data_IF_655162177521
#
_entry.id   IF_655162177521
#
_cell.length_a   1.000
_cell.length_b   1.000
_cell.length_c   1.000
_cell.angle_alpha   90.00
_cell.angle_beta   90.00
_cell.angle_gamma   90.00
#
_symmetry.space_group_name_H-M   'P 1'
#
loop_
_entity.id
_entity.type
_entity.pdbx_description
1 polymer ?
#
# COMPACT_ATOMS: atom_id res chain seq x y z
N UNK A 1 -5.50 -24.11 40.53
CA UNK A 1 -4.66 -22.91 40.45
C UNK A 1 -5.40 -22.60 39.04
N UNK A 2 -5.84 -21.25 39.12
CA UNK A 2 -6.96 -21.29 37.57
C UNK A 2 -5.81 -20.36 37.06
N UNK A 3 -5.39 -20.30 35.45
CA UNK A 3 -4.50 -20.24 34.86
C UNK A 3 -5.81 -18.65 34.22
N UNK A 4 -4.46 -17.63 34.90
CA UNK A 4 -5.38 -16.45 34.15
C UNK A 4 -4.90 -16.47 32.85
N UNK A 5 -5.84 -16.57 32.11
CA UNK A 5 -5.71 -16.41 30.91
C UNK A 5 -5.55 -14.82 30.36
N UNK A 6 -4.61 -14.60 30.11
CA UNK A 6 -4.23 -13.15 29.49
C UNK A 6 -4.97 -13.04 28.46
N UNK A 7 -6.12 -11.81 28.33
CA UNK A 7 -6.94 -11.76 27.69
C UNK A 7 -6.48 -10.76 26.21
N UNK A 8 -5.90 -11.59 25.12
CA UNK A 8 -5.19 -11.09 23.83
C UNK A 8 -6.10 -9.73 23.76
N UNK A 9 -5.64 -8.52 23.55
CA UNK A 9 -5.90 -7.22 23.51
C UNK A 9 -5.58 -6.88 22.27
N UNK A 10 -6.35 -6.33 21.13
CA UNK A 10 -6.06 -5.94 20.01
C UNK A 10 -7.31 -4.87 19.92
N UNK A 11 -5.73 -3.51 19.38
CA UNK A 11 -6.22 -2.42 19.39
C UNK A 11 -5.47 -2.19 18.38
N UNK A 12 -6.24 -1.41 16.62
CA UNK A 12 -5.49 -1.55 15.84
C UNK A 12 -5.25 0.43 15.67
N UNK A 13 -5.21 1.00 16.84
CA UNK A 13 -5.19 1.88 16.65
C UNK A 13 -4.36 2.70 17.40
N UNK A 14 -3.60 1.44 18.25
CA UNK A 14 -2.15 1.54 19.40
C UNK A 14 -1.08 1.71 19.08
N UNK A 15 -0.38 3.02 19.49
CA UNK A 15 1.17 3.06 18.99
C UNK A 15 1.89 1.08 18.86
N UNK A 16 1.77 0.62 19.86
CA UNK A 16 2.14 -0.37 20.11
C UNK A 16 1.93 -1.67 18.52
N UNK A 17 0.63 -1.32 17.86
CA UNK A 17 0.05 -2.12 16.65
C UNK A 17 0.83 -1.53 15.74
N UNK A 18 1.13 -0.23 15.63
CA UNK A 18 1.78 0.54 14.51
C UNK A 18 3.25 0.13 14.49
N UNK A 19 4.13 -0.24 15.86
CA UNK A 19 5.23 -1.03 15.71
C UNK A 19 5.62 -2.10 15.78
N UNK A 20 4.65 -3.05 15.66
CA UNK A 20 4.93 -4.54 15.53
C UNK A 20 3.64 -5.06 15.35
N UNK A 21 2.83 -5.45 14.89
CA UNK A 21 1.71 -6.20 14.72
C UNK A 21 1.60 -7.74 15.12
N UNK A 22 3.07 -8.05 14.31
CA UNK A 22 2.77 -9.77 14.53
C UNK A 22 2.46 -10.41 15.33
N UNK A 23 3.17 -9.98 17.00
CA UNK A 23 2.50 -10.92 17.63
C UNK A 23 1.61 -10.83 18.59
N UNK A 24 0.67 -10.02 18.24
CA UNK A 24 -0.67 -9.80 18.74
C UNK A 24 -1.02 -10.61 17.57
N UNK A 25 -0.96 -10.57 16.30
CA UNK A 25 -1.59 -11.55 15.45
C UNK A 25 -1.45 -12.59 15.35
N UNK A 26 -0.46 -13.40 16.16
CA UNK A 26 -0.15 -14.69 16.79
C UNK A 26 -0.93 -15.29 17.84
N UNK A 27 -1.34 -14.14 18.72
CA UNK A 27 -2.13 -14.53 19.75
C UNK A 27 -3.30 -14.45 19.32
N UNK A 28 -4.10 -13.95 18.41
CA UNK A 28 -5.30 -14.12 17.94
C UNK A 28 -5.74 -15.36 16.93
N UNK A 29 -4.45 -15.91 16.64
CA UNK A 29 -4.51 -16.85 15.08
C UNK A 29 -4.36 -18.23 16.51
N UNK A 30 -4.13 -18.13 17.54
CA UNK A 30 -3.86 -19.51 18.55
C UNK A 30 -4.98 -19.23 19.49
N UNK A 31 -5.56 -17.99 20.00
CA UNK A 31 -6.28 -18.05 21.19
C UNK A 31 -7.45 -17.32 20.94
N UNK A 32 -7.74 -16.63 20.15
CA UNK A 32 -8.73 -15.85 19.75
C UNK A 32 -9.59 -15.42 18.10
N UNK A 33 -9.48 -16.73 17.25
CA UNK A 33 -9.14 -16.59 15.81
C UNK A 33 -10.84 -15.79 15.25
N UNK A 34 -11.77 -15.74 15.80
CA UNK A 34 -12.79 -14.84 16.26
C UNK A 34 -13.00 -14.39 17.54
N UNK A 35 -12.05 -12.81 17.04
CA UNK A 35 -11.94 -11.79 18.23
C UNK A 35 -12.65 -11.09 18.24
N UNK A 36 -13.99 -10.32 19.17
CA UNK A 36 -14.60 -8.97 19.38
C UNK A 36 -13.83 -7.98 20.56
N UNK A 37 -13.94 -7.09 19.67
CA UNK A 37 -13.46 -5.83 20.46
C UNK A 37 -14.30 -5.02 20.78
N UNK A 38 -15.18 -4.83 22.65
CA UNK A 38 -16.39 -3.83 22.51
C UNK A 38 -15.80 -2.63 22.83
N UNK A 39 -14.88 -2.01 22.82
CA UNK A 39 -14.15 -0.65 22.91
C UNK A 39 -14.70 0.09 21.70
N UNK A 40 -14.40 -0.30 20.75
CA UNK A 40 -14.37 -0.12 18.94
C UNK A 40 -15.90 -0.95 18.68
N UNK A 41 -16.46 -1.91 19.10
CA UNK A 41 -17.05 -2.82 18.32
C UNK A 41 -16.80 -3.29 17.17
N UNK A 42 -16.17 -4.19 16.67
CA UNK A 42 -15.87 -4.76 15.87
C UNK A 42 -15.24 -6.49 15.84
N UNK A 43 -16.05 -7.36 15.32
CA UNK A 43 -14.85 -8.56 14.82
C UNK A 43 -13.54 -8.30 14.63
N UNK A 44 -13.28 -9.45 14.74
CA UNK A 44 -12.18 -9.69 13.50
C UNK A 44 -11.91 -11.28 13.06
N UNK A 45 -11.03 -11.19 12.31
CA UNK A 45 -10.75 -12.66 11.82
C UNK A 45 -9.10 -12.57 11.69
N UNK A 46 -8.33 -13.45 12.22
CA UNK A 46 -7.17 -13.92 12.27
C UNK A 46 -6.04 -14.95 11.37
N UNK A 47 -7.03 -16.24 11.48
CA UNK A 47 -6.53 -17.28 10.37
C UNK A 47 -6.93 -17.09 8.68
N UNK A 48 -5.78 -17.64 8.51
CA UNK A 48 -5.82 -17.29 6.93
C UNK A 48 -7.19 -18.28 6.16
N UNK A 49 -7.51 -18.97 6.38
CA UNK A 49 -8.42 -20.25 6.28
C UNK A 49 -9.76 -19.22 5.99
N UNK A 50 -10.09 -18.24 7.66
CA UNK A 50 -11.53 -17.63 7.93
C UNK A 50 -11.48 -16.25 6.82
N UNK A 51 -10.32 -15.57 6.66
CA UNK A 51 -9.73 -13.99 5.99
C UNK A 51 -9.89 -14.31 4.45
N UNK A 52 -9.88 -15.96 4.30
CA UNK A 52 -9.78 -15.70 2.62
C UNK A 52 -10.92 -16.34 1.90
N UNK A 53 -12.28 -17.12 3.37
CA UNK A 53 -13.44 -17.27 3.15
C UNK A 53 -14.29 -15.90 2.83
N UNK A 54 -13.66 -14.92 4.15
CA UNK A 54 -14.60 -13.81 4.29
C UNK A 54 -14.41 -12.72 3.06
N UNK A 55 -13.10 -12.77 2.66
CA UNK A 55 -12.51 -12.12 0.95
C UNK A 55 -13.63 -12.80 -0.28
N UNK A 56 -14.26 -13.93 -0.09
CA UNK A 56 -14.93 -14.41 -1.33
C UNK A 56 -16.37 -14.31 -1.05
N UNK A 57 -16.68 -14.65 0.10
CA UNK A 57 -18.40 -14.44 0.41
C UNK A 57 -18.88 -13.21 0.67
N UNK A 58 -18.75 -12.44 -0.60
CA UNK A 58 -19.13 -10.68 -0.01
C UNK A 58 -20.90 -11.06 0.12
N UNK A 59 -21.51 -11.87 -0.26
CA UNK A 59 -22.69 -11.41 0.08
C UNK A 59 -23.18 -11.74 1.37
N UNK A 60 -21.78 -12.81 2.19
CA UNK A 60 -22.30 -12.61 3.85
C UNK A 60 -21.49 -11.72 4.42
N UNK A 61 -20.21 -11.05 3.80
CA UNK A 61 -19.27 -10.15 4.72
C UNK A 61 -19.63 -8.52 2.97
N UNK A 62 -20.11 -8.00 3.42
CA UNK A 62 -20.39 -6.98 2.82
C UNK A 62 -19.83 -5.86 2.50
N UNK A 63 -19.34 -5.34 1.26
CA UNK A 63 -18.71 -3.96 1.44
C UNK A 63 -19.57 -2.73 1.42
N UNK A 64 -20.47 -2.95 1.09
CA UNK A 64 -21.93 -1.80 0.81
C UNK A 64 -22.21 -1.05 1.59
N UNK A 65 -21.56 -1.53 3.09
CA UNK A 65 -21.90 -0.01 4.45
C UNK A 65 -20.12 0.24 4.59
N UNK A 66 -19.47 0.01 4.03
CA UNK A 66 -17.98 0.85 4.20
C UNK A 66 -16.97 -0.15 4.57
N UNK A 67 -15.77 0.19 4.31
CA UNK A 67 -14.36 -0.29 4.46
C UNK A 67 -13.53 0.06 5.05
N UNK A 68 -13.91 0.73 5.70
CA UNK A 68 -13.44 1.05 7.66
C UNK A 68 -14.08 1.34 8.62
N UNK A 69 -13.67 1.02 9.77
CA UNK A 69 -14.43 1.47 11.14
C UNK A 69 -15.27 2.32 11.12
N UNK A 70 -14.78 3.35 10.85
CA UNK A 70 -15.97 4.62 10.80
C UNK A 70 -16.90 5.17 9.49
N UNK A 71 -16.34 4.28 8.61
CA UNK A 71 -17.68 4.23 7.78
C UNK A 71 -18.57 3.23 7.98
N UNK A 72 -18.01 2.56 8.58
CA UNK A 72 -19.58 1.15 9.43
C UNK A 72 -20.13 1.93 10.29
N UNK A 73 -19.62 2.75 11.29
CA UNK A 73 -20.50 2.82 12.62
C UNK A 73 -21.08 4.38 12.33
N UNK A 74 -20.17 5.44 11.36
CA UNK A 74 -21.19 6.62 10.57
C UNK A 74 -22.75 5.88 10.54
N UNK A 75 -22.80 4.95 9.86
CA UNK A 75 -24.21 4.62 9.09
C UNK A 75 -24.39 5.12 8.06
N UNK A 76 -23.71 6.18 7.75
CA UNK A 76 -23.59 7.01 5.85
C UNK A 76 -23.60 5.77 5.48
N UNK A 77 -24.70 5.35 4.65
CA UNK A 77 -24.49 4.95 3.28
C UNK A 77 -23.60 5.35 2.35
N UNK A 78 -21.90 5.12 1.98
CA UNK A 78 -21.22 5.78 1.34
C UNK A 78 -22.33 5.10 -0.23
N UNK A 79 -22.86 6.35 -0.98
CA UNK A 79 -23.47 6.28 -1.98
C UNK A 79 -22.67 5.75 -2.87
N UNK A 80 -23.45 4.31 -3.59
CA UNK A 80 -22.76 3.37 -4.04
C UNK A 80 -21.93 4.02 -5.43
N UNK A 81 -20.74 4.92 -5.94
CA UNK A 81 -20.18 5.95 -6.74
C UNK A 81 -18.46 4.86 -6.40
N UNK A 82 -18.28 4.68 -5.52
CA UNK A 82 -16.86 4.35 -5.49
C UNK A 82 -17.16 2.23 -5.69
N UNK A 83 -16.12 1.89 -6.71
CA UNK A 83 -16.04 0.32 -6.53
C UNK A 83 -15.78 -0.48 -5.38
N UNK A 84 -15.03 0.28 -4.61
CA UNK A 84 -14.96 -0.40 -3.23
C UNK A 84 -15.48 -0.69 -2.03
N UNK A 85 -16.89 -0.04 -2.10
CA UNK A 85 -17.94 0.07 -1.32
C UNK A 85 -19.27 -0.70 -2.48
N UNK A 86 -18.90 -1.55 -3.21
CA UNK A 86 -20.27 -1.92 -3.78
C UNK A 86 -20.39 -3.56 -3.86
N UNK A 87 -21.05 -4.16 -3.37
CA UNK A 87 -21.88 -5.60 -3.75
C UNK A 87 -22.25 -5.85 -5.16
N UNK A 88 -22.09 -7.36 -5.61
CA UNK A 88 -22.69 -7.85 -7.14
C UNK A 88 -24.18 -7.56 -6.69
N UNK A 89 -25.43 -6.95 -7.55
CA UNK A 89 -24.56 -6.77 -9.16
C UNK A 89 -24.03 -5.35 -9.55
N UNK A 90 -24.01 -4.49 -9.03
CA UNK A 90 -23.41 -3.16 -8.83
C UNK A 90 -22.17 -3.31 -9.13
N UNK A 91 -21.14 -3.69 -8.32
CA UNK A 91 -19.64 -3.69 -8.44
C UNK A 91 -19.29 -4.50 -9.59
N UNK A 92 -20.23 -5.89 -10.42
CA UNK A 92 -19.97 -6.21 -11.85
C UNK A 92 -19.98 -5.23 -12.76
N UNK A 93 -21.02 -4.70 -12.59
CA UNK A 93 -21.01 -3.54 -13.68
C UNK A 93 -19.91 -2.53 -13.81
N UNK A 94 -19.60 -1.62 -12.87
CA UNK A 94 -18.50 -1.29 -12.49
C UNK A 94 -17.18 -1.81 -13.05
N UNK A 95 -17.19 -2.81 -12.39
CA UNK A 95 -16.04 -3.40 -12.93
C UNK A 95 -15.75 -3.86 -13.86
N UNK A 96 -16.78 -4.08 -14.72
CA UNK A 96 -16.98 -4.70 -16.16
C UNK A 96 -15.82 -3.55 -17.18
N UNK A 97 -16.79 -2.39 -16.62
CA UNK A 97 -16.15 -0.84 -17.09
C UNK A 97 -14.78 -0.67 -17.05
N UNK A 98 -14.62 -0.45 -15.06
CA UNK A 98 -13.13 -0.13 -15.88
C UNK A 98 -11.87 -0.72 -15.86
N UNK A 99 -12.12 -2.45 -15.92
CA UNK A 99 -11.73 -3.60 -16.79
C UNK A 99 -11.43 -2.90 -18.05
N UNK A 100 -11.85 -2.19 -19.14
CA UNK A 100 -11.66 -1.77 -20.06
C UNK A 100 -10.75 -0.81 -20.14
N UNK A 101 -10.39 -0.19 -18.80
CA UNK A 101 -9.50 0.92 -18.66
C UNK A 101 -7.82 0.35 -17.94
N UNK A 102 -8.24 -0.94 -17.69
CA UNK A 102 -7.25 -1.53 -17.01
C UNK A 102 -6.52 -2.42 -17.01
N UNK A 103 -6.48 -2.70 -18.69
CA UNK A 103 -6.32 -4.08 -19.56
C UNK A 103 -3.79 -4.17 -19.12
N UNK A 104 -3.90 -5.57 -19.17
CA UNK A 104 -2.95 -5.86 -19.25
C UNK A 104 -1.79 -4.63 -19.84
N UNK A 105 -2.46 -4.77 -21.07
CA UNK A 105 -1.90 -3.62 -22.28
C UNK A 105 -1.49 -2.22 -21.70
N UNK A 106 -2.74 -1.47 -21.14
CA UNK A 106 -2.92 -0.28 -20.69
C UNK A 106 -1.88 -0.45 -19.66
N UNK A 107 -1.67 -0.97 -18.72
CA UNK A 107 -0.78 -1.38 -17.99
C UNK A 107 0.33 -1.03 -17.94
N UNK A 108 1.26 -1.94 -19.49
CA UNK A 108 2.47 -2.24 -20.03
C UNK A 108 3.12 -1.13 -20.70
N UNK A 109 1.46 -0.37 -21.09
CA UNK A 109 1.69 1.25 -21.72
C UNK A 109 3.06 2.63 -20.67
N UNK A 110 2.70 2.40 -19.69
CA UNK A 110 2.84 2.84 -18.30
C UNK A 110 4.54 2.74 -17.83
N UNK A 111 5.05 1.61 -18.61
CA UNK A 111 6.43 0.99 -17.78
C UNK A 111 7.28 2.25 -17.88
N UNK A 112 7.36 2.80 -19.10
CA UNK A 112 8.08 4.05 -19.67
C UNK A 112 7.66 4.97 -18.79
N UNK A 113 6.48 5.61 -18.24
CA UNK A 113 6.29 6.42 -17.26
C UNK A 113 6.67 6.45 -15.79
N UNK A 114 6.62 4.94 -15.43
CA UNK A 114 6.86 4.60 -13.60
C UNK A 114 8.61 4.97 -14.05
N UNK A 115 9.01 4.17 -14.75
CA UNK A 115 10.96 4.14 -15.20
C UNK A 115 11.53 5.50 -15.04
N UNK A 116 10.73 6.68 -16.12
CA UNK A 116 11.27 7.98 -16.02
C UNK A 116 11.24 8.41 -14.58
N UNK A 117 9.60 8.11 -14.01
CA UNK A 117 9.46 8.62 -12.40
C UNK A 117 10.21 8.42 -11.24
N UNK A 118 10.93 7.06 -11.43
CA UNK A 118 11.60 6.66 -10.26
C UNK A 118 13.26 6.96 -10.90
N UNK A 119 13.67 7.10 -12.06
CA UNK A 119 14.85 7.92 -12.74
C UNK A 119 14.91 9.15 -12.28
N UNK A 120 13.79 9.80 -12.07
CA UNK A 120 13.93 11.09 -12.06
C UNK A 120 14.24 11.37 -10.25
N UNK A 121 13.50 10.60 -9.58
CA UNK A 121 13.56 10.97 -8.21
C UNK A 121 14.59 10.31 -7.62
N UNK A 122 14.87 9.26 -8.00
CA UNK A 122 16.61 8.47 -7.58
C UNK A 122 17.62 9.39 -8.14
N UNK A 123 17.81 10.40 -9.87
CA UNK A 123 18.88 11.15 -9.65
C UNK A 123 19.00 12.43 -9.04
N UNK A 124 18.31 12.68 -8.09
CA UNK A 124 17.52 13.59 -7.21
C UNK A 124 18.54 13.81 -5.37
N UNK A 125 18.61 12.30 -5.13
CA UNK A 125 18.75 11.87 -3.70
C UNK A 125 20.58 11.72 -3.44
N UNK A 126 21.41 12.00 -2.80
CA UNK A 126 22.52 11.39 -2.47
C UNK A 126 22.59 9.85 -2.28
N UNK A 127 23.47 9.11 -3.23
CA UNK A 127 23.59 7.49 -2.74
C UNK A 127 24.44 6.91 -1.97
N UNK A 128 25.30 8.03 -1.10
CA UNK A 128 25.52 8.04 0.19
C UNK A 128 24.64 7.51 1.65
N UNK A 129 23.30 7.79 1.51
CA UNK A 129 22.21 7.70 2.14
C UNK A 129 21.35 8.90 2.06
N UNK A 130 20.16 8.35 1.70
CA UNK A 130 18.49 9.27 1.68
C UNK A 130 17.50 8.83 2.74
N UNK A 131 16.65 9.21 2.78
CA UNK A 131 15.05 8.45 3.35
C UNK A 131 14.34 8.01 2.00
N UNK A 132 14.24 6.65 2.02
CA UNK A 132 13.81 6.58 0.85
C UNK A 132 12.19 6.51 1.01
N UNK A 133 11.90 6.89 2.09
CA UNK A 133 10.63 6.99 2.05
C UNK A 133 10.27 8.80 1.60
N UNK A 134 10.83 9.85 2.34
CA UNK A 134 10.37 11.11 2.37
C UNK A 134 10.98 11.77 1.32
N UNK A 135 12.04 10.99 0.58
CA UNK A 135 12.80 11.43 -0.54
C UNK A 135 12.21 10.38 -1.98
N UNK A 136 12.10 9.27 -2.09
CA UNK A 136 11.47 8.42 -2.99
C UNK A 136 10.57 8.14 -3.09
N UNK A 137 9.81 7.35 -2.23
CA UNK A 137 8.58 6.31 -2.29
C UNK A 137 7.43 6.95 -2.31
N UNK A 138 7.26 7.97 -1.44
CA UNK A 138 6.15 8.97 -1.21
C UNK A 138 5.99 10.10 -2.37
N UNK A 139 6.68 10.32 -3.41
CA UNK A 139 6.96 11.22 -4.22
C UNK A 139 6.61 10.95 -5.78
N UNK A 140 7.33 9.47 -6.18
CA UNK A 140 6.93 9.12 -8.03
C UNK A 140 5.06 8.40 -7.92
N UNK A 141 4.91 7.75 -7.14
CA UNK A 141 3.54 6.89 -7.17
C UNK A 141 2.37 7.79 -7.91
N UNK A 142 2.24 8.95 -6.82
CA UNK A 142 0.93 9.55 -6.95
C UNK A 142 1.42 10.69 -8.43
N UNK A 143 2.78 10.58 -8.79
CA UNK A 143 2.74 11.50 -10.06
C UNK A 143 2.42 10.67 -11.20
N UNK A 144 2.68 8.78 -11.29
CA UNK A 144 2.57 8.42 -11.82
C UNK A 144 0.66 7.67 -12.12
N UNK A 145 0.13 7.69 -11.16
CA UNK A 145 -1.40 8.04 -10.91
C UNK A 145 -1.78 9.14 -11.56
N UNK A 146 -1.51 10.52 -11.56
CA UNK A 146 -1.98 11.31 -11.67
C UNK A 146 -1.48 11.83 -13.66
N UNK A 147 -0.23 11.53 -13.99
CA UNK A 147 0.01 11.30 -15.30
C UNK A 147 -1.16 10.39 -15.87
N UNK A 148 -1.38 8.89 -15.42
CA UNK A 148 -2.40 8.51 -15.86
C UNK A 148 -3.68 8.76 -16.10
N UNK A 149 -4.53 9.70 -14.77
CA UNK A 149 -5.36 9.85 -15.02
C UNK A 149 -5.36 11.35 -16.05
N UNK A 150 -4.45 11.62 -16.14
CA UNK A 150 -4.48 12.88 -17.86
C UNK A 150 -4.42 14.53 -16.28
N UNK A 151 -4.02 14.36 -15.13
CA UNK A 151 -3.37 15.54 -14.94
C UNK A 151 -2.44 16.46 -15.25
N UNK A 152 -3.08 17.66 -15.60
CA UNK A 152 -1.26 18.47 -16.15
C UNK A 152 -0.80 18.39 -15.28
N UNK A 153 0.54 18.68 -15.52
CA UNK A 153 1.58 18.99 -14.75
C UNK A 153 1.92 19.65 -13.76
N UNK A 154 1.50 21.00 -13.63
CA UNK A 154 1.51 22.08 -12.70
C UNK A 154 0.84 21.63 -11.92
N UNK A 155 -0.52 20.83 -11.70
CA UNK A 155 -1.87 20.22 -10.69
C UNK A 155 -1.25 19.50 -10.23
N UNK A 156 -0.16 18.39 -10.87
CA UNK A 156 -0.04 16.86 -10.05
C UNK A 156 0.13 17.19 -8.59
N UNK A 157 1.16 18.09 -7.95
CA UNK A 157 1.15 18.25 -6.93
C UNK A 157 0.58 19.04 -5.61
N UNK A 158 -0.68 19.87 -6.72
CA UNK A 158 -2.02 19.96 -5.86
C UNK A 158 -2.59 18.88 -5.06
N UNK A 159 -3.01 17.86 -6.77
CA UNK A 159 -3.27 16.61 -6.44
C UNK A 159 -2.71 15.60 -5.08
N UNK A 160 -1.18 15.98 -5.18
CA UNK A 160 -0.83 15.23 -4.04
C UNK A 160 -1.01 15.46 -2.95
N UNK A 161 -1.16 16.79 -2.43
CA UNK A 161 -1.02 17.58 -1.27
C UNK A 161 -2.62 17.30 -0.61
N UNK A 162 -4.12 16.90 -1.80
CA UNK A 162 -4.92 16.65 -1.23
C UNK A 162 -5.34 15.10 -1.07
N UNK A 163 -4.57 14.80 -2.03
CA UNK A 163 -4.79 13.08 -1.09
C UNK A 163 -4.18 12.65 0.01
N UNK A 164 -2.85 12.79 -0.04
CA UNK A 164 -2.17 13.18 1.52
C UNK A 164 -2.78 13.40 2.38
N UNK A 165 -3.77 14.65 2.60
CA UNK A 165 -4.61 15.54 3.68
C UNK A 165 -5.77 14.32 3.84
N UNK A 166 -6.54 13.86 2.81
CA UNK A 166 -7.49 12.67 2.71
C UNK A 166 -6.69 11.92 3.47
N UNK A 167 -6.20 11.18 3.59
CA UNK A 167 -5.78 9.89 4.25
C UNK A 167 -5.29 10.19 5.33
N UNK A 168 -4.89 10.93 5.53
CA UNK A 168 -4.45 11.62 7.12
C UNK A 168 -4.94 10.97 8.30
N UNK A 169 -4.87 10.49 8.98
CA UNK A 169 -5.26 10.03 10.04
C UNK A 169 -4.41 10.34 11.70
N UNK A 170 -5.44 11.01 12.62
CA UNK A 170 -4.35 11.43 14.07
C UNK A 170 -4.26 10.03 14.72
N UNK A 171 -3.07 10.23 15.71
CA UNK A 171 -2.90 8.49 16.54
C UNK A 171 -4.28 8.60 17.31
N UNK A 172 -4.44 6.97 17.60
CA UNK A 172 -5.44 7.14 18.21
C UNK A 172 -6.89 7.33 18.07
N UNK A 173 -7.33 8.28 16.79
CA UNK A 173 -8.13 8.51 16.19
C UNK A 173 -9.00 7.93 15.01
N UNK A 174 -10.07 7.13 15.01
CA UNK A 174 -10.38 6.35 14.30
C UNK A 174 -11.06 7.14 12.53
N UNK A 175 -11.19 8.73 12.77
CA UNK A 175 -11.91 9.23 12.15
C UNK A 175 -11.15 10.30 11.29
N UNK A 176 -11.66 10.67 9.73
CA UNK A 176 -11.14 11.55 8.91
C UNK A 176 -10.76 12.84 10.30
N UNK A 177 -10.25 13.52 9.74
CA UNK A 177 -9.26 15.02 9.83
C UNK A 177 -10.09 15.88 9.48
N UNK A 178 -10.76 16.93 9.99
CA UNK A 178 -12.12 18.35 9.52
C UNK A 178 -10.86 18.76 8.01
N UNK A 179 -9.57 18.92 7.72
CA UNK A 179 -8.83 19.15 7.06
C UNK A 179 -8.86 17.84 5.94
N UNK A 180 -8.79 16.82 6.34
CA UNK A 180 -9.06 15.84 5.36
C UNK A 180 -10.15 15.86 4.36
N UNK A 181 -11.69 15.85 5.19
CA UNK A 181 -12.70 16.27 4.75
C UNK A 181 -12.75 17.24 3.41
N UNK A 182 -11.78 18.30 4.14
CA UNK A 182 -11.71 19.51 3.32
C UNK A 182 -11.22 19.33 1.79
N UNK A 183 -9.74 18.46 1.99
CA UNK A 183 -9.33 17.96 1.08
C UNK A 183 -10.03 16.94 -0.02
N UNK A 184 -11.04 15.96 0.62
CA UNK A 184 -11.85 15.22 -0.42
C UNK A 184 -12.90 15.57 -1.42
N UNK A 185 -13.35 16.81 -0.34
CA UNK A 185 -14.02 17.93 -1.43
C UNK A 185 -13.38 18.96 -2.53
N UNK A 186 -11.82 19.20 -2.15
CA UNK A 186 -11.15 19.68 -3.36
C UNK A 186 -10.90 19.10 -4.38
N UNK A 187 -10.74 18.00 -4.12
CA UNK A 187 -9.99 17.09 -4.97
C UNK A 187 -10.78 16.37 -6.10
N UNK A 188 -12.72 16.32 -5.01
CA UNK A 188 -13.67 15.65 -6.09
C UNK A 188 -13.87 16.74 -6.77
N UNK A 189 -13.83 18.26 -6.38
CA UNK A 189 -14.27 19.12 -7.89
C UNK A 189 -12.60 19.40 -8.79
N UNK A 190 -11.97 18.88 -8.41
CA UNK A 190 -10.55 19.13 -9.38
C UNK A 190 -11.11 17.85 -10.38
N UNK A 191 -11.40 16.86 -10.27
CA UNK A 191 -11.22 16.00 -11.39
C UNK A 191 -12.71 15.95 -11.81
N UNK A 192 -13.79 16.46 -11.56
CA UNK A 192 -14.91 16.63 -11.83
C UNK A 192 -14.69 17.64 -12.66
N UNK A 193 -13.94 18.65 -12.65
CA UNK A 193 -13.34 20.07 -13.83
C UNK A 193 -12.90 18.96 -15.07
N UNK A 194 -11.70 18.12 -14.39
CA UNK A 194 -10.80 17.51 -15.27
C UNK A 194 -11.63 16.55 -16.11
N UNK A 195 -12.73 16.40 -15.72
CA UNK A 195 -13.41 14.97 -16.31
C UNK A 195 -14.37 16.02 -17.35
N UNK A 196 -15.07 17.21 -17.22
CA UNK A 196 -15.85 18.15 -18.15
C UNK A 196 -15.15 18.45 -19.11
N UNK A 197 -13.91 19.47 -18.55
CA UNK A 197 -12.46 19.27 -19.69
C UNK A 197 -12.87 17.97 -20.79
N UNK A 198 -12.31 17.16 -20.53
CA UNK A 198 -12.07 15.33 -21.48
C UNK A 198 -13.62 14.93 -21.90
N UNK A 199 -14.41 15.61 -21.58
CA UNK A 199 -15.73 15.41 -22.55
C UNK A 199 -15.71 16.40 -23.54
N UNK A 200 -15.65 17.76 -23.44
CA UNK A 200 -15.16 18.47 -24.38
C UNK A 200 -14.19 18.20 -25.47
N UNK A 201 -13.34 17.79 -24.84
CA UNK A 201 -12.10 17.67 -25.17
C UNK A 201 -11.01 15.79 -24.97
N UNK A 202 -11.34 14.78 -25.64
CA UNK A 202 -10.71 14.43 -25.25
C UNK A 202 -9.55 14.02 -25.37
N UNK A 203 -8.56 13.33 -24.59
CA UNK A 203 -7.20 13.15 -24.53
C UNK A 203 -7.07 11.65 -24.37
N UNK A 204 -5.68 11.73 -24.36
CA UNK A 204 -5.12 10.36 -24.80
C UNK A 204 -4.81 9.66 -23.15
N UNK A 205 -5.54 9.34 -21.96
CA UNK A 205 -5.48 9.56 -21.06
C UNK A 205 -6.89 8.34 -20.34
N UNK A 206 -6.82 8.16 -19.26
CA UNK A 206 -7.36 7.08 -18.44
C UNK A 206 -8.79 8.18 -17.90
N UNK A 207 -8.93 9.04 -18.27
CA UNK A 207 -10.28 9.68 -17.77
C UNK A 207 -11.19 9.72 -18.93
N UNK A 208 -10.01 10.07 -20.20
CA UNK A 208 -10.58 9.82 -21.82
C UNK A 208 -11.19 8.34 -21.84
N UNK A 209 -10.61 7.66 -21.47
CA UNK A 209 -11.23 6.47 -21.75
C UNK A 209 -11.78 5.84 -20.71
N UNK A 210 -11.81 6.58 -19.55
CA UNK A 210 -13.25 5.88 -18.89
C UNK A 210 -14.67 5.92 -19.44
N UNK A 211 -15.01 7.55 -19.68
CA UNK A 211 -15.82 8.42 -20.03
C UNK A 211 -16.50 7.69 -21.72
N UNK A 212 -15.90 7.03 -22.16
CA UNK A 212 -15.87 6.31 -23.86
C UNK A 212 -15.73 4.63 -23.15
N UNK A 213 -15.91 4.05 -21.83
CA UNK A 213 -16.04 2.93 -22.20
C UNK A 213 -17.52 2.68 -21.83
N UNK A 214 -17.65 1.21 -22.56
CA UNK A 214 -19.24 0.68 -22.51
C UNK A 214 -18.88 -0.92 -22.70
N UNK A 215 -19.83 -1.37 -21.98
CA UNK A 215 -20.36 -2.77 -22.12
C UNK A 215 -21.74 -2.89 -21.71
N UNK A 216 -22.02 -4.35 -22.95
CA UNK A 216 -23.24 -4.48 -23.53
C UNK A 216 -24.00 -5.60 -22.03
N UNK A 217 -25.11 -5.17 -21.65
CA UNK A 217 -25.93 -5.78 -20.77
C UNK A 217 -26.59 -6.86 -21.39
N UNK A 218 -26.83 -7.56 -20.72
CA UNK A 218 -27.39 -8.93 -20.65
C UNK A 218 -28.57 -9.36 -21.38
N UNK A 219 -29.37 -8.01 -21.11
CA UNK A 219 -30.90 -7.78 -21.54
C UNK A 219 -31.02 -7.04 -22.79
N UNK A 220 -29.59 -6.82 -23.52
CA UNK A 220 -29.68 -5.67 -24.65
C UNK A 220 -29.11 -4.31 -24.06
N UNK A 221 -28.88 -3.37 -25.17
CA UNK A 221 -28.46 -2.26 -25.00
C UNK A 221 -26.80 -1.96 -24.20
N UNK A 222 -26.36 -0.93 -24.06
CA UNK A 222 -24.82 -0.98 -23.76
C UNK A 222 -25.39 0.03 -22.32
N UNK A 223 -24.09 -0.12 -21.11
CA UNK A 223 -23.80 0.90 -20.21
C UNK A 223 -22.59 1.55 -19.76
N UNK A 224 -22.74 3.07 -19.60
CA UNK A 224 -21.54 3.81 -19.69
C UNK A 224 -21.35 4.04 -17.82
N UNK A 225 -20.24 4.60 -17.76
CA UNK A 225 -19.82 5.11 -16.54
C UNK A 225 -20.60 6.98 -16.45
N UNK A 226 -21.39 6.97 -15.07
CA UNK A 226 -21.62 8.46 -14.85
C UNK A 226 -20.32 9.47 -14.37
N UNK A 227 -20.70 10.63 -14.39
CA UNK A 227 -19.78 11.69 -13.88
C UNK A 227 -19.38 11.43 -12.91
N UNK A 228 -19.89 10.99 -11.19
CA UNK A 228 -19.60 10.30 -10.18
C UNK A 228 -19.21 9.76 -10.03
N UNK A 229 -19.32 8.40 -11.08
CA UNK A 229 -18.62 6.91 -10.66
C UNK A 229 -17.28 7.10 -11.18
N UNK A 230 -17.10 7.88 -12.51
CA UNK A 230 -16.01 8.75 -13.17
C UNK A 230 -14.63 9.49 -11.53
N UNK A 231 -15.36 10.15 -11.24
CA UNK A 231 -14.72 11.49 -10.11
C UNK A 231 -14.28 10.45 -8.98
N UNK A 232 -15.73 9.07 -8.29
CA UNK A 232 -15.15 8.66 -7.42
C UNK A 232 -13.92 7.33 -7.58
N UNK A 233 -14.34 7.46 -8.66
CA UNK A 233 -12.79 6.19 -9.86
C UNK A 233 -11.94 6.96 -9.03
N UNK A 234 -11.51 8.02 -10.12
CA UNK A 234 -10.44 8.75 -9.54
C UNK A 234 -9.61 9.40 -8.15
N UNK A 235 -10.73 9.46 -7.61
CA UNK A 235 -10.23 9.73 -5.91
C UNK A 235 -9.54 8.01 -5.65
N UNK A 236 -10.36 7.27 -5.63
CA UNK A 236 -10.16 5.68 -5.12
C UNK A 236 -8.63 5.85 -5.59
N UNK A 237 -8.33 5.98 -7.11
CA UNK A 237 -7.02 5.76 -7.42
C UNK A 237 -5.71 6.40 -7.06
N UNK A 238 -6.49 7.63 -6.60
CA UNK A 238 -5.28 8.79 -6.46
C UNK A 238 -4.96 8.41 -4.92
N UNK A 239 -5.58 7.51 -4.23
CA UNK A 239 -5.70 7.36 -2.44
C UNK A 239 -4.74 5.52 -3.01
N UNK A 240 -5.73 5.08 -3.31
CA UNK A 240 -4.67 3.75 -3.04
C UNK A 240 -4.20 3.17 -3.66
N UNK A 241 -4.07 4.07 -5.05
CA UNK A 241 -2.63 3.74 -6.02
C UNK A 241 -1.17 4.28 -5.65
N UNK A 242 -1.52 5.46 -4.50
CA UNK A 242 -0.57 6.06 -4.27
C UNK A 242 0.45 5.71 -2.82
N UNK A 243 -0.46 5.65 -1.70
CA UNK A 243 0.06 5.41 -0.78
C UNK A 243 0.56 3.60 -0.33
N UNK A 244 -0.24 2.82 -1.06
CA UNK A 244 0.12 1.07 -0.66
C UNK A 244 1.40 1.04 -1.09
N UNK A 245 2.07 1.80 -2.26
CA UNK A 245 2.94 1.91 -3.26
C UNK A 245 4.10 1.96 -2.50
N UNK A 246 3.99 3.34 -1.52
CA UNK A 246 4.67 4.35 -0.87
C UNK A 246 5.31 3.06 0.33
N UNK A 247 4.25 2.99 1.19
CA UNK A 247 4.26 1.77 2.12
C UNK A 247 4.81 0.57 1.70
N UNK A 248 4.60 0.16 0.73
CA UNK A 248 5.21 -1.45 0.44
C UNK A 248 7.14 -1.53 0.14
N UNK A 249 7.18 -0.30 -0.57
CA UNK A 249 8.76 -0.03 -1.11
C UNK A 249 9.49 0.50 0.34
N UNK A 250 8.91 1.08 1.15
CA UNK A 250 9.27 1.29 2.33
C UNK A 250 9.66 0.37 2.67
N UNK A 251 8.76 -0.72 3.42
CA UNK A 251 8.80 -1.66 3.95
C UNK A 251 9.74 -3.11 3.70
N UNK A 252 9.50 -3.29 2.25
CA UNK A 252 10.66 -3.83 1.81
C UNK A 252 12.26 -3.46 1.87
N UNK A 253 12.25 -2.35 1.51
CA UNK A 253 13.75 -2.13 1.71
C UNK A 253 14.32 -2.27 3.04
N UNK A 254 13.28 -2.34 4.02
CA UNK A 254 13.63 -2.63 5.73
C UNK A 254 13.94 -3.77 5.54
N UNK A 255 13.16 -4.95 5.14
CA UNK A 255 13.35 -6.55 5.23
C UNK A 255 14.36 -6.91 4.55
N UNK A 256 14.45 -6.16 3.17
CA UNK A 256 15.85 -6.46 2.76
C UNK A 256 16.85 -5.79 3.29
N UNK A 257 17.34 -4.86 4.08
CA UNK A 257 18.38 -4.21 5.09
C UNK A 257 18.66 -5.51 5.97
N UNK A 258 17.92 -6.32 6.52
CA UNK A 258 17.76 -7.47 7.68
C UNK A 258 18.48 -8.52 6.60
N UNK A 259 17.66 -8.85 5.60
CA UNK A 259 17.64 -10.04 4.30
C UNK A 259 18.99 -10.17 3.81
N UNK A 260 19.71 -9.76 4.22
CA UNK A 260 20.86 -9.15 3.12
C UNK A 260 21.11 -10.63 2.49
N UNK A 261 21.29 -11.58 2.27
CA UNK A 261 21.65 -12.55 1.74
C UNK A 261 20.36 -12.88 0.64
N UNK A 262 19.04 -12.62 0.91
CA UNK A 262 17.90 -12.48 -0.41
C UNK A 262 18.31 -11.47 -1.05
N UNK A 263 18.47 -10.19 -0.69
CA UNK A 263 18.65 -9.07 -0.97
C UNK A 263 20.19 -9.51 -2.24
N UNK A 264 21.23 -10.57 -2.10
CA UNK A 264 21.71 -10.62 -2.84
C UNK A 264 21.41 -11.37 -4.20
N UNK A 265 21.04 -12.31 -3.52
CA UNK A 265 19.89 -13.22 -4.79
C UNK A 265 19.08 -12.30 -5.86
N UNK A 266 18.25 -11.81 -5.59
CA UNK A 266 18.08 -10.63 -6.22
C UNK A 266 18.87 -9.91 -7.06
N UNK A 267 20.11 -9.57 -6.54
CA UNK A 267 20.87 -8.45 -7.31
C UNK A 267 21.77 -9.32 -8.22
N UNK A 268 21.68 -10.76 -8.03
CA UNK A 268 22.26 -11.62 -9.10
C UNK A 268 21.82 -12.15 -10.11
N UNK A 269 20.39 -12.12 -9.70
CA UNK A 269 19.28 -12.58 -10.56
C UNK A 269 18.32 -11.64 -10.44
N UNK A 270 18.02 -10.81 -11.42
CA UNK A 270 16.77 -9.96 -11.63
C UNK A 270 15.78 -10.35 -11.86
N UNK A 271 15.43 -12.16 -12.31
CA UNK A 271 14.34 -12.45 -12.81
C UNK A 271 13.65 -12.84 -11.57
N UNK A 272 13.88 -13.01 -10.06
CA UNK A 272 13.30 -13.04 -9.50
C UNK A 272 12.95 -11.94 -8.62
N UNK A 273 13.03 -10.89 -8.97
CA UNK A 273 12.01 -9.71 -8.61
C UNK A 273 10.56 -9.80 -8.58
N UNK A 274 9.81 -10.33 -9.24
CA UNK A 274 8.82 -10.68 -9.37
C UNK A 274 8.18 -11.44 -7.60
N UNK A 275 8.71 -12.58 -7.54
CA UNK A 275 8.88 -13.46 -6.54
C UNK A 275 9.61 -12.84 -5.12
N UNK A 276 10.20 -11.99 -5.38
CA UNK A 276 10.65 -11.20 -4.22
C UNK A 276 9.55 -10.15 -4.23
N UNK A 277 8.80 -9.19 -4.76
CA UNK A 277 7.45 -8.54 -4.40
C UNK A 277 6.23 -8.98 -3.90
N UNK A 278 6.51 -10.52 -4.65
CA UNK A 278 5.02 -11.23 -3.94
C UNK A 278 5.27 -11.51 -2.79
N UNK A 279 6.54 -11.90 -2.10
CA UNK A 279 6.78 -12.33 -0.52
C UNK A 279 6.78 -11.01 0.19
N UNK A 280 7.18 -10.37 -0.68
CA UNK A 280 7.18 -8.84 0.21
C UNK A 280 5.86 -8.15 0.69
N UNK A 281 4.58 -8.56 -0.34
CA UNK A 281 3.40 -8.53 -0.16
C UNK A 281 2.64 -9.29 0.95
N UNK A 282 3.43 -11.00 0.94
CA UNK A 282 3.30 -11.23 1.82
C UNK A 282 3.61 -11.29 3.35
N UNK A 283 4.57 -10.95 3.45
CA UNK A 283 5.37 -10.92 4.87
C UNK A 283 5.03 -9.31 5.36
N UNK A 284 5.14 -8.27 4.77
CA UNK A 284 4.98 -7.21 5.47
C UNK A 284 3.68 -6.03 4.11
N UNK A 285 3.17 -6.80 3.79
CA UNK A 285 2.09 -5.93 2.94
C UNK A 285 1.42 -4.62 3.53
N UNK A 286 1.25 -4.02 2.58
CA UNK A 286 0.59 -2.50 2.93
C UNK A 286 -0.08 -2.28 3.98
N UNK A 287 -1.26 -3.18 3.62
CA UNK A 287 -2.80 -3.25 3.40
C UNK A 287 -2.72 -4.62 5.10
N UNK A 288 -2.95 -3.74 6.32
CA UNK A 288 -3.18 -5.07 7.31
C UNK A 288 -4.44 -5.55 7.88
N UNK A 289 -5.36 -5.15 7.13
CA UNK A 289 -6.96 -5.49 7.41
C UNK A 289 -8.01 -4.70 6.71
N UNK A 290 -8.77 -5.66 6.34
CA UNK A 290 -10.33 -5.00 5.67
C UNK A 290 -11.13 -5.10 6.30
N UNK A 291 -11.98 -4.12 6.17
CA UNK A 291 -13.34 -4.27 6.90
C UNK A 291 -14.96 -4.46 6.49
N UNK A 292 -15.61 -5.24 6.54
CA UNK A 292 -17.09 -5.92 6.14
C UNK A 292 -17.87 -5.67 7.13
N UNK A 293 -19.07 -5.45 6.57
CA UNK A 293 -20.33 -5.96 7.37
C UNK A 293 -20.95 -7.21 7.27
N UNK A 294 -21.73 -7.98 8.13
CA UNK A 294 -22.00 -9.12 7.70
C UNK A 294 -23.64 -9.38 7.60
N UNK A 295 -24.53 -9.83 6.74
CA UNK A 295 -25.53 -9.43 6.19
C UNK A 295 -26.33 -10.29 6.75
N UNK A 296 -25.91 -11.08 7.57
CA UNK A 296 -26.79 -11.88 8.67
C UNK A 296 -25.78 -12.72 9.38
N UNK A 297 -26.64 -13.70 10.52
CA UNK A 297 -25.49 -14.33 11.80
C UNK A 297 -24.74 -15.16 11.20
N UNK A 298 -23.50 -15.14 11.55
CA UNK A 298 -22.46 -16.25 11.42
C UNK A 298 -21.95 -16.75 12.14
N UNK A 299 -22.40 -18.26 12.45
CA UNK A 299 -21.50 -18.99 13.19
C UNK A 299 -20.52 -19.34 13.01
N UNK A 300 -19.45 -19.33 14.00
CA UNK A 300 -18.02 -19.67 13.26
C UNK A 300 -17.00 -20.31 14.61
N UNK A 301 -17.02 -21.23 15.00
CA UNK A 301 -16.57 -21.75 16.14
C UNK A 301 -17.26 -21.68 17.04
N UNK A 302 -16.96 -21.58 18.47
CA UNK A 302 -17.64 -20.91 19.69
C UNK A 302 -18.78 -19.95 19.56
N UNK A 303 -18.51 -18.68 18.81
CA UNK A 303 -18.89 -17.35 18.83
C UNK A 303 -19.93 -17.34 17.59
N UNK A 304 -21.06 -16.52 17.70
CA UNK A 304 -22.01 -15.98 16.28
C UNK A 304 -21.97 -14.52 16.12
N UNK A 305 -20.87 -14.57 15.09
CA UNK A 305 -20.85 -13.09 14.55
C UNK A 305 -22.57 -12.60 14.27
N UNK A 306 -22.99 -11.04 15.02
CA UNK A 306 -24.32 -10.84 14.67
C UNK A 306 -24.50 -10.41 13.43
N UNK A 307 -25.69 -10.47 13.12
CA UNK A 307 -26.25 -9.31 11.77
C UNK A 307 -25.75 -7.63 11.77
N UNK A 308 -25.27 -7.41 10.62
CA UNK A 308 -24.64 -5.63 11.13
C UNK A 308 -23.47 -5.56 11.57
N UNK A 309 -22.58 -6.86 11.96
CA UNK A 309 -21.16 -6.33 12.79
C UNK A 309 -20.03 -6.12 11.93
N UNK A 310 -19.62 -4.96 12.09
CA UNK A 310 -18.13 -4.64 11.36
C UNK A 310 -17.25 -5.59 11.87
N UNK A 311 -16.95 -6.37 10.80
CA UNK A 311 -15.87 -7.25 11.17
C UNK A 311 -14.20 -6.76 9.99
N UNK A 312 -13.09 -6.94 10.80
CA UNK A 312 -12.05 -6.95 10.16
C UNK A 312 -11.60 -8.29 10.07
N UNK A 313 -10.89 -8.49 8.33
CA UNK A 313 -10.53 -9.42 8.18
C UNK A 313 -8.78 -9.05 7.84
N UNK A 314 -8.19 -9.38 9.03
CA UNK A 314 -6.72 -9.15 9.19
C UNK A 314 -6.02 -9.92 7.91
N UNK A 315 -5.70 -9.36 6.62
CA UNK A 315 -4.77 -10.04 5.49
C UNK A 315 -3.25 -9.91 5.84
N UNK A 316 -2.86 -9.19 6.75
CA UNK A 316 -1.71 -9.16 7.25
C UNK A 316 -1.35 -10.19 8.22
N UNK A 317 -2.20 -10.75 9.38
CA UNK A 317 -2.29 -11.99 9.98
C UNK A 317 -2.31 -13.17 9.64
N UNK A 318 -3.25 -13.04 8.31
CA UNK A 318 -3.59 -14.30 7.74
C UNK A 318 -2.19 -14.88 6.74
N UNK A 319 -1.43 -13.68 5.93
CA UNK A 319 -0.62 -14.27 5.21
C UNK A 319 0.91 -14.37 6.13
N UNK A 320 0.51 -13.94 7.63
CA UNK A 320 1.60 -15.12 8.11
C UNK A 320 1.05 -16.29 9.10
N UNK A 321 -0.15 -17.04 8.82
CA UNK A 321 -0.79 -17.88 9.37
C UNK A 321 0.31 -19.44 9.33
N UNK A 322 0.69 -20.13 10.48
CA UNK A 322 1.59 -20.99 10.05
C UNK A 322 0.45 -22.32 9.61
N UNK A 323 -0.65 -22.41 9.57
CA UNK A 323 -1.32 -23.58 9.28
C UNK A 323 -1.84 -23.09 7.75
N UNK A 324 -1.16 -22.30 7.06
CA UNK A 324 -0.98 -21.85 5.56
C UNK A 324 0.10 -22.00 5.09
N UNK A 325 1.32 -21.13 5.18
CA UNK A 325 2.71 -21.10 5.05
C UNK A 325 3.14 -21.87 6.20
N UNK A 326 4.23 -22.29 5.28
CA UNK A 326 5.43 -23.32 5.93
C UNK A 326 6.38 -22.25 6.27
N UNK A 327 6.69 -22.07 8.09
CA UNK A 327 7.66 -21.33 8.25
C UNK A 327 7.01 -19.72 7.83
N UNK A 328 5.79 -19.93 8.26
CA UNK A 328 4.86 -18.24 7.72
C UNK A 328 5.66 -16.98 8.11
N UNK A 329 6.87 -17.10 9.42
CA UNK A 329 7.81 -15.67 9.63
C UNK A 329 8.75 -15.74 9.45
N UNK A 330 9.23 -16.88 8.66
CA UNK A 330 10.56 -16.48 7.52
C UNK A 330 10.14 -15.47 6.30
N UNK A 331 11.00 -14.66 5.67
CA UNK A 331 11.00 -14.55 4.62
C UNK A 331 11.26 -14.88 3.65
N UNK A 332 10.80 -15.43 2.64
CA UNK A 332 11.56 -16.36 1.67
C UNK A 332 11.36 -16.06 0.29
N UNK A 333 12.06 -15.14 -0.62
CA UNK A 333 11.83 -14.87 -2.06
C UNK A 333 11.63 -16.46 -2.52
N UNK A 334 12.12 -17.67 -2.26
CA UNK A 334 11.59 -18.78 -3.25
C UNK A 334 10.77 -19.78 -2.89
N UNK A 335 9.30 -19.08 -1.96
CA UNK A 335 8.12 -19.80 -0.97
C UNK A 335 7.80 -20.59 -1.94
N UNK A 336 7.35 -21.33 -1.94
CA UNK A 336 6.09 -22.24 -2.77
C UNK A 336 5.09 -21.57 -2.62
N UNK A 337 4.48 -20.71 -3.82
CA UNK A 337 3.48 -20.02 -3.83
C UNK A 337 2.61 -20.73 -4.03
N UNK A 338 2.18 -22.17 -4.18
CA UNK A 338 1.18 -22.94 -4.54
C UNK A 338 0.65 -23.27 -2.64
N UNK A 339 1.41 -22.89 -1.90
CA UNK A 339 1.55 -23.00 -0.30
C UNK A 339 -0.18 -23.02 0.43
N UNK A 340 -0.81 -21.14 -0.34
CA UNK A 340 -1.69 -20.97 0.16
C UNK A 340 -1.90 -19.60 -0.64
N UNK A 341 -3.01 -18.91 -0.60
CA UNK A 341 -3.31 -17.72 -1.79
C UNK A 341 -2.46 -16.50 -0.95
N UNK A 342 -1.75 -15.69 -1.44
CA UNK A 342 -1.60 -14.56 -0.67
C UNK A 342 -2.33 -13.40 -0.79
N UNK A 343 -2.80 -12.63 0.37
CA UNK A 343 -3.75 -11.89 0.57
C UNK A 343 -3.41 -10.11 0.32
N UNK A 344 -2.17 -10.11 -0.34
CA UNK A 344 -1.71 -8.84 -0.07
C UNK A 344 -2.28 -7.87 -1.03
N UNK A 345 -3.44 -8.34 -1.87
CA UNK A 345 -4.04 -7.86 -3.04
C UNK A 345 -5.69 -7.55 -3.15
N UNK A 346 -5.97 -8.19 -1.65
CA UNK A 346 -7.32 -9.10 -1.01
C UNK A 346 -7.71 -10.00 -2.22
N UNK A 347 -8.64 -10.63 -1.92
CA UNK A 347 -8.96 -11.81 -2.98
C UNK A 347 -10.38 -11.50 -3.05
N UNK A 348 -11.04 -12.30 -3.93
CA UNK A 348 -12.64 -12.40 -4.49
C UNK A 348 -12.87 -11.33 -5.46
N UNK A 349 -14.10 -10.99 -5.44
CA UNK A 349 -14.57 -10.18 -6.14
C UNK A 349 -13.62 -8.73 -5.95
N UNK A 350 -13.39 -8.04 -4.82
CA UNK A 350 -12.37 -6.80 -4.38
C UNK A 350 -11.00 -7.02 -4.98
N UNK A 351 -10.60 -8.19 -5.60
CA UNK A 351 -9.13 -8.33 -5.99
C UNK A 351 -8.45 -6.94 -6.45
N UNK A 352 -7.67 -6.93 -6.49
CA UNK A 352 -6.94 -4.98 -6.39
C UNK A 352 -6.98 -5.40 -7.87
N UNK A 353 -7.09 -3.97 -8.40
CA UNK A 353 -7.29 -3.52 -10.29
C UNK A 353 -6.13 -3.63 -10.12
N UNK A 354 -4.76 -3.35 -9.54
CA UNK A 354 -3.49 -2.85 -9.92
C UNK A 354 -2.66 -4.19 -9.77
N UNK A 355 -3.27 -5.69 -9.16
CA UNK A 355 -2.02 -6.72 -9.18
C UNK A 355 -1.71 -6.91 -10.28
N UNK A 356 -2.64 -7.06 -11.35
CA UNK A 356 -2.22 -7.38 -13.01
C UNK A 356 -0.70 -6.90 -13.53
N UNK A 357 0.02 -6.25 -12.25
CA UNK A 357 1.47 -5.60 -12.74
C UNK A 357 1.90 -6.94 -11.81
N UNK A 358 2.15 -7.60 -11.26
CA UNK A 358 2.60 -8.13 -10.17
C UNK A 358 3.62 -9.38 -10.88
N UNK A 359 2.76 -9.66 -12.37
CA UNK A 359 3.07 -11.07 -12.70
C UNK A 359 3.62 -10.77 -14.32
N UNK A 360 3.63 -9.50 -14.71
CA UNK A 360 3.50 -9.28 -15.87
C UNK A 360 4.95 -8.47 -16.71
N UNK A 361 5.50 -7.90 -15.77
CA UNK A 361 7.02 -7.52 -16.39
C UNK A 361 7.91 -8.19 -16.79
N UNK A 362 7.78 -9.63 -17.68
CA UNK A 362 9.05 -10.30 -18.23
C UNK A 362 9.54 -9.77 -19.92
N UNK A 363 10.58 -8.74 -19.62
CA UNK A 363 11.45 -9.56 -20.78
C UNK A 363 12.09 -7.67 -21.17
N UNK A 364 13.73 -7.82 -21.00
CA UNK A 364 14.66 -6.73 -21.52
C UNK A 364 14.84 -5.49 -20.39
N UNK A 365 14.75 -5.10 -19.52
CA UNK A 365 15.58 -3.54 -19.24
C UNK A 365 16.99 -4.53 -19.07
N UNK A 366 17.82 -3.55 -20.11
CA UNK A 366 19.23 -4.05 -19.88
C UNK A 366 19.75 -3.00 -19.01
N UNK A 367 20.84 -3.21 -18.23
CA UNK A 367 20.99 -2.38 -16.71
C UNK A 367 21.78 -1.22 -16.98
N UNK A 368 21.54 0.44 -16.78
CA UNK A 368 23.09 1.18 -16.79
C UNK A 368 24.07 0.60 -15.95
N UNK A 369 25.14 0.75 -16.57
CA UNK A 369 26.61 0.13 -16.04
C UNK A 369 26.87 1.75 -14.97
N UNK A 370 26.80 1.20 -13.79
CA UNK A 370 26.90 2.30 -12.69
C UNK A 370 27.73 1.41 -11.20
N UNK A 371 28.29 2.07 -10.83
CA UNK A 371 29.09 1.22 -9.73
C UNK A 371 28.52 0.50 -8.13
N UNK A 372 28.77 -0.62 -8.53
CA UNK A 372 27.97 -1.10 -7.11
C UNK A 372 28.43 -0.31 -5.75
N UNK A 373 26.86 0.30 -5.27
CA UNK A 373 26.83 0.39 -3.82
C UNK A 373 27.08 -1.11 -2.95
N UNK A 374 28.03 -0.72 -2.33
CA UNK A 374 28.13 -1.98 -0.91
C UNK A 374 27.64 -1.12 0.65
N UNK A 375 26.29 -2.12 0.67
CA UNK A 375 25.73 -2.01 2.03
C UNK A 375 26.69 -2.90 2.98
N UNK A 376 27.24 -1.83 3.93
CA UNK A 376 27.69 -3.01 5.17
C UNK A 376 27.45 -3.03 6.75
N UNK A 377 26.35 -4.56 6.48
CA UNK A 377 26.11 -4.58 7.90
C UNK A 377 26.86 -5.08 8.83
N UNK A 378 26.79 -4.51 10.38
CA UNK A 378 27.71 -5.39 11.41
C UNK A 378 26.17 -5.64 12.36
N UNK A 379 26.49 -6.47 13.01
CA UNK A 379 25.75 -7.34 13.88
C UNK A 379 26.32 -6.55 15.06
N UNK A 380 25.36 -6.11 15.90
CA UNK A 380 25.69 -5.74 17.22
C UNK A 380 25.63 -7.08 18.28
N UNK A 381 26.32 -7.75 18.64
CA UNK A 381 26.44 -8.44 20.52
C UNK A 381 26.87 -7.57 21.60
N UNK A 382 25.87 -8.07 22.17
CA UNK A 382 25.25 -6.93 23.29
C UNK A 382 26.96 -7.43 24.78
N UNK A 383 27.73 -6.21 24.92
CA UNK A 383 28.39 -6.29 26.27
C UNK A 383 27.96 -6.31 27.70
N UNK A 384 28.38 -6.54 29.07
CA UNK A 384 27.09 -6.84 30.18
C UNK A 384 27.15 -5.43 31.22
N UNK A 385 26.50 -5.22 31.53
CA UNK A 385 26.14 -4.99 33.37
C UNK A 385 26.58 -3.56 34.00
N UNK A 386 25.34 -2.60 34.11
CA UNK A 386 26.17 -1.66 35.23
C UNK A 386 24.28 -1.33 35.51
N UNK A 387 24.35 -1.57 37.14
CA UNK A 387 22.87 -1.09 37.57
C UNK A 387 23.33 0.94 37.74
N UNK A 388 22.31 1.37 37.40
CA UNK A 388 21.67 2.64 38.48
C UNK A 388 20.56 3.22 37.93
N UNK A 389 19.49 3.07 39.31
CA UNK A 389 17.94 2.90 39.06
C UNK A 389 17.65 4.22 39.20
N UNK A 390 16.46 4.82 38.76
CA UNK A 390 15.69 5.86 38.81
C UNK A 390 16.09 7.45 38.02
N UNK A 391 14.59 7.24 36.92
CA UNK A 391 14.55 9.09 36.43
C UNK A 391 13.85 9.05 35.01
N UNK A 392 12.66 8.94 35.11
CA UNK A 392 11.89 9.19 34.36
C UNK A 392 11.99 8.60 32.76
N UNK A 393 10.89 7.89 32.32
CA UNK A 393 10.20 7.71 31.04
C UNK A 393 9.63 8.57 30.29
N UNK A 394 10.42 9.25 29.22
CA UNK A 394 9.79 10.13 28.14
C UNK A 394 10.17 9.48 26.91
N UNK A 395 9.41 9.17 26.25
CA UNK A 395 8.73 8.53 25.08
C UNK A 395 9.64 8.97 23.64
N UNK A 396 10.13 8.78 23.13
CA UNK A 396 11.44 8.17 21.99
C UNK A 396 10.12 8.61 20.87
N UNK A 397 9.71 9.80 20.02
CA UNK A 397 9.26 9.80 18.59
C UNK A 397 9.96 8.62 17.95
N UNK A 398 9.21 8.22 16.92
CA UNK A 398 8.98 7.14 15.62
C UNK A 398 10.53 7.13 15.36
N UNK A 399 10.89 5.67 14.82
CA UNK A 399 11.64 5.14 14.16
C UNK A 399 12.55 5.81 12.94
N UNK A 400 13.13 7.13 12.51
CA UNK A 400 14.00 7.57 11.62
C UNK A 400 14.86 6.90 11.36
N UNK A 401 15.00 6.15 10.83
CA UNK A 401 15.70 5.33 9.85
C UNK A 401 17.12 6.01 9.26
N UNK A 402 17.95 6.47 10.04
CA UNK A 402 18.92 7.45 9.75
C UNK A 402 19.92 6.66 9.69
N UNK A 403 20.47 6.20 8.03
CA UNK A 403 21.59 5.04 8.06
C UNK A 403 22.36 6.12 7.58
N UNK A 404 24.05 6.35 8.83
CA UNK A 404 25.03 7.37 8.29
C UNK A 404 25.97 6.26 7.95
N UNK A 405 26.44 6.28 6.64
CA UNK A 405 27.88 5.75 6.87
C UNK A 405 29.01 6.95 7.31
N UNK A 406 29.81 6.39 8.03
CA UNK A 406 31.25 7.09 7.91
C UNK A 406 32.34 6.48 7.42
N UNK A 407 32.76 7.69 6.56
CA UNK A 407 34.01 7.44 5.02
C UNK A 407 35.03 7.13 6.22
N UNK A 408 35.54 5.69 5.31
CA UNK A 408 36.96 5.15 6.07
C UNK A 408 37.88 5.70 5.30
N UNK A 409 39.01 6.11 6.34
CA UNK A 409 40.58 6.52 6.13
C UNK A 409 41.04 5.61 4.64
N UNK A 410 41.07 6.41 3.78
CA UNK A 410 41.84 6.40 2.38
C UNK A 410 43.17 6.93 2.66
N UNK A 411 43.93 6.09 2.48
CA UNK A 411 45.52 7.03 2.27
C UNK A 411 45.72 7.90 1.03
N UNK A 412 46.32 9.02 1.03
CA UNK A 412 47.25 9.99 -0.04
C UNK A 412 47.92 9.13 -0.97
N UNK A 413 47.61 9.01 -2.04
CA UNK A 413 48.91 9.94 -3.21
C UNK A 413 48.46 10.75 -4.02
N UNK A 414 49.37 11.63 -3.75
CA UNK A 414 49.58 13.42 -4.61
C UNK A 414 49.86 12.94 -6.21
N UNK A 415 48.97 13.33 -6.85
CA UNK A 415 49.94 14.52 -8.32
C UNK A 415 49.28 15.68 -8.70
N UNK A 416 50.29 16.54 -8.30
CA UNK A 416 50.33 17.86 -8.64
C UNK A 416 49.49 18.20 -10.40
N UNK A 417 49.32 18.91 -10.43
CA UNK A 417 49.56 20.19 -11.81
C UNK A 417 48.41 20.86 -12.18
N UNK A 418 47.72 22.13 -11.45
CA UNK A 418 48.09 23.48 -12.16
C UNK A 418 47.43 23.75 -12.37
N UNK A 419 46.88 25.23 -11.74
CA UNK A 419 45.87 26.04 -12.00
C UNK A 419 46.75 27.20 -12.85
N UNK A 420 46.35 27.83 -13.84
CA UNK A 420 46.04 29.25 -14.30
C UNK A 420 44.47 29.62 -14.43
N UNK A 421 44.25 30.79 -13.55
CA UNK A 421 42.97 31.51 -13.82
C UNK A 421 42.73 32.83 -14.91
N UNK A 422 42.28 33.15 -15.54
CA UNK A 422 41.32 34.37 -15.44
C UNK A 422 40.57 34.27 -16.78
N UNK A 423 39.02 35.05 -16.94
CA UNK A 423 38.36 36.04 -16.57
C UNK A 423 38.19 36.82 -17.87
N UNK A 424 37.01 37.03 -18.00
CA UNK A 424 36.66 38.32 -19.36
C UNK A 424 35.58 38.19 -19.97
N UNK A 425 34.57 38.57 -19.53
CA UNK A 425 33.56 39.58 -19.83
C UNK A 425 32.37 38.96 -21.07
N UNK A 426 31.05 39.55 -20.82
CA UNK A 426 30.00 40.18 -21.51
C UNK A 426 29.07 39.74 -22.51
N UNK A 427 28.13 39.74 -22.19
CA UNK A 427 27.12 39.43 -23.03
C UNK A 427 26.81 40.98 -24.09
N UNK A 428 25.99 40.21 -25.39
CA UNK A 428 25.68 41.09 -26.11
C UNK A 428 25.57 40.33 -27.37
N UNK A 429 24.52 39.37 -28.25
CA UNK A 429 23.33 39.77 -28.42
C UNK A 429 22.44 38.68 -28.96
#
# INVERSE_FOLDING_TARGET
>A
MAMATTQVEFNPFSAEFFADPYPIYRELRDHAPVYYNPEYDFYALSRHADVAAGFKDYATFSSARGVTLEEIHSGEVAHGQSIIWMDPPEHRRMRSLVNKVFTPRAIRALEGVVRDRIDFFLAQVDPAGFDVVADFSALFPIEVISTMLGVPEGDRQLVRILMDKFLERKPGEIGKTPEGAEAMVQAGMFFYELLQRRRAQPGDDMISALIAAEVERDEGGTTTLDDAEIVSFCLLLGGAGAETVTKLIGNAMVVFAEHQDQWRQVREDRSRIPDAVEEALRYVGPVQYDCRVTTRPVPMYDTTIPEGAAVMLLNASANRDERAFTDAEAFDINRDRTEAQNLGFGYGIHSCLGAARAHGVHHRVRPPAGPAARVRGRSRQPAPGGDDQRGRLLPRPGARGALRLHPGRGSSRSVRHGRRVNAGCRRTR
#
